data_IF_896067209260
#
_entry.id   IF_896067209260
#
_cell.length_a   1.000
_cell.length_b   1.000
_cell.length_c   1.000
_cell.angle_alpha   90.00
_cell.angle_beta   90.00
_cell.angle_gamma   90.00
#
_symmetry.space_group_name_H-M   'P 1'
#
loop_
_entity.id
_entity.type
_entity.pdbx_description
1 polymer ?
#
# COMPACT_ATOMS: atom_id res chain seq x y z
N UNK A 1 13.14 -35.50 -44.92
CA UNK A 1 12.99 -36.07 -43.52
C UNK A 1 13.24 -34.61 -42.90
N UNK A 2 12.89 -33.57 -43.17
CA UNK A 2 12.03 -32.70 -42.07
C UNK A 2 11.76 -32.49 -41.13
N UNK A 3 12.48 -31.86 -39.97
CA UNK A 3 12.16 -30.56 -39.65
C UNK A 3 10.85 -30.69 -38.72
N UNK A 4 10.66 -31.41 -38.20
CA UNK A 4 9.60 -32.00 -37.01
C UNK A 4 10.04 -31.48 -35.66
N UNK A 5 10.90 -31.88 -35.28
CA UNK A 5 11.62 -32.12 -34.32
C UNK A 5 12.52 -30.44 -33.23
N UNK A 6 12.45 -29.32 -33.93
CA UNK A 6 13.00 -28.00 -33.06
C UNK A 6 11.72 -27.20 -33.10
N UNK A 7 10.28 -27.37 -33.45
CA UNK A 7 9.70 -26.34 -33.48
C UNK A 7 8.68 -26.41 -31.79
N UNK A 8 8.73 -28.03 -31.51
CA UNK A 8 8.59 -27.94 -29.94
C UNK A 8 8.86 -27.38 -28.90
N UNK A 9 9.98 -27.22 -28.81
CA UNK A 9 10.98 -26.33 -27.96
C UNK A 9 10.45 -25.29 -27.79
N UNK A 10 10.16 -24.23 -28.99
CA UNK A 10 10.22 -22.63 -28.58
C UNK A 10 8.73 -22.35 -28.52
N UNK A 11 7.56 -22.80 -28.45
CA UNK A 11 6.64 -22.85 -27.85
C UNK A 11 6.29 -22.84 -25.96
N UNK A 12 7.08 -23.56 -25.56
CA UNK A 12 7.72 -23.20 -24.02
C UNK A 12 8.02 -22.65 -23.37
N UNK A 13 8.70 -21.96 -24.34
CA UNK A 13 9.21 -20.48 -23.88
C UNK A 13 8.59 -19.24 -23.47
N UNK A 14 7.50 -19.17 -24.47
CA UNK A 14 6.69 -17.71 -24.28
C UNK A 14 5.40 -17.54 -23.49
N UNK A 15 5.44 -18.34 -22.17
CA UNK A 15 4.77 -18.24 -21.31
C UNK A 15 5.24 -18.07 -20.02
N UNK A 16 6.22 -17.00 -20.22
CA UNK A 16 6.77 -15.99 -18.81
C UNK A 16 5.48 -15.48 -18.90
N UNK A 17 4.34 -15.36 -18.41
CA UNK A 17 3.22 -14.98 -18.10
C UNK A 17 4.21 -14.01 -16.94
N UNK A 18 5.03 -13.06 -17.02
CA UNK A 18 5.04 -11.68 -15.69
C UNK A 18 4.01 -11.18 -15.09
N UNK A 19 3.84 -12.79 -14.19
CA UNK A 19 2.29 -12.12 -13.01
C UNK A 19 3.24 -10.61 -12.21
N UNK A 20 2.79 -9.85 -12.61
CA UNK A 20 2.91 -8.64 -12.27
C UNK A 20 1.40 -8.86 -10.86
N UNK A 21 2.18 -9.28 -9.61
CA UNK A 21 1.44 -9.26 -8.45
C UNK A 21 0.01 -8.29 -8.39
N UNK A 22 -1.11 -8.76 -8.78
CA UNK A 22 -2.42 -8.20 -8.73
C UNK A 22 -2.36 -7.46 -7.83
N UNK A 23 -2.97 -6.60 -8.00
CA UNK A 23 -2.82 -5.22 -6.40
C UNK A 23 -3.75 -5.93 -5.81
N UNK A 24 -3.94 -6.06 -4.62
CA UNK A 24 -5.28 -6.73 -3.63
C UNK A 24 -6.37 -5.79 -3.96
N UNK A 25 -7.24 -6.19 -3.44
CA UNK A 25 -8.72 -5.52 -3.92
C UNK A 25 -9.03 -4.46 -2.62
N UNK A 26 -8.60 -4.86 -1.50
CA UNK A 26 -7.64 -4.01 -0.34
C UNK A 26 -6.63 -3.50 -0.01
N UNK A 27 -6.36 -2.19 0.51
CA UNK A 27 -5.00 -1.65 0.85
C UNK A 27 -5.08 -1.00 2.29
N UNK A 28 -4.11 -1.17 2.95
CA UNK A 28 -4.05 -0.26 4.21
C UNK A 28 -3.42 0.68 4.05
N UNK A 29 -4.00 2.23 4.53
CA UNK A 29 -2.63 2.99 4.23
C UNK A 29 -2.73 4.21 5.67
N UNK A 30 -1.81 4.06 6.06
CA UNK A 30 -1.35 4.91 7.42
C UNK A 30 -1.58 6.49 7.59
N UNK A 31 -2.35 7.20 8.03
CA UNK A 31 -1.84 8.77 8.62
C UNK A 31 -2.52 9.13 9.54
N UNK A 32 -2.03 10.70 10.10
CA UNK A 32 -2.96 11.25 10.87
C UNK A 32 -3.81 12.09 11.42
N UNK A 33 -4.32 12.07 10.44
CA UNK A 33 -5.89 12.69 10.05
C UNK A 33 -6.65 11.62 10.22
N UNK A 34 -7.66 12.17 11.00
CA UNK A 34 -9.62 12.13 11.29
C UNK A 34 -10.08 11.43 9.86
N UNK A 35 -11.04 11.02 10.41
CA UNK A 35 -12.15 10.42 9.20
C UNK A 35 -12.96 11.70 8.86
N UNK A 36 -12.79 12.37 9.43
CA UNK A 36 -13.51 14.02 9.56
C UNK A 36 -12.68 14.91 8.39
N UNK A 37 -11.27 14.81 8.41
CA UNK A 37 -10.69 15.89 7.94
C UNK A 37 -10.43 14.90 6.72
N UNK A 38 -9.90 13.36 6.37
CA UNK A 38 -10.13 12.62 5.21
C UNK A 38 -10.91 12.73 4.30
N UNK A 39 -12.42 12.58 4.84
CA UNK A 39 -13.61 13.23 4.16
C UNK A 39 -13.56 14.66 3.90
N UNK A 40 -13.93 15.30 4.32
CA UNK A 40 -13.72 16.61 3.60
C UNK A 40 -12.76 17.11 3.00
N UNK A 41 -11.50 16.18 3.00
CA UNK A 41 -10.88 16.44 1.35
C UNK A 41 -10.98 15.35 0.59
N UNK A 42 -11.96 14.73 0.58
CA UNK A 42 -12.49 13.70 -0.32
C UNK A 42 -11.35 12.84 -0.97
N UNK A 43 -10.72 12.06 0.48
CA UNK A 43 -10.04 10.99 0.75
C UNK A 43 -7.90 11.33 0.68
N UNK A 44 -7.71 10.77 -0.50
CA UNK A 44 -6.06 11.03 -0.47
C UNK A 44 -5.72 11.76 -1.53
N UNK A 45 -4.86 12.63 -1.38
CA UNK A 45 -4.23 13.08 -3.01
C UNK A 45 -5.00 13.68 -3.94
N UNK A 46 -6.30 14.02 -3.68
CA UNK A 46 -7.66 14.76 -4.50
C UNK A 46 -7.31 16.14 -4.55
N UNK A 47 -6.09 16.44 -5.53
CA UNK A 47 -6.20 18.18 -5.60
C UNK A 47 -5.03 18.72 -3.76
N UNK A 48 -4.20 17.85 -3.45
CA UNK A 48 -3.34 18.28 -2.49
C UNK A 48 -2.25 17.16 -2.48
N UNK A 49 -1.31 17.64 -2.03
CA UNK A 49 -0.02 16.97 -1.69
C UNK A 49 -0.10 15.69 -0.60
N UNK A 50 0.82 14.22 -1.10
CA UNK A 50 0.65 13.66 0.29
C UNK A 50 0.52 13.72 1.41
N UNK A 51 -0.36 13.44 2.00
CA UNK A 51 -0.28 13.46 3.34
C UNK A 51 -0.69 12.18 4.00
N UNK A 52 0.35 11.13 4.65
CA UNK A 52 0.05 9.75 5.40
C UNK A 52 1.81 9.61 5.24
N UNK A 53 1.62 8.35 6.20
CA UNK A 53 2.95 7.67 6.16
C UNK A 53 4.12 7.30 5.01
N UNK A 54 5.61 7.70 5.39
CA UNK A 54 6.08 6.12 4.30
C UNK A 54 6.74 5.18 5.40
N UNK A 55 6.76 4.26 4.85
CA UNK A 55 7.52 3.14 5.67
C UNK A 55 9.14 2.91 5.93
N UNK A 56 9.57 3.04 4.46
CA UNK A 56 11.07 3.38 4.38
C UNK A 56 10.65 4.20 2.99
N UNK A 57 12.25 4.66 2.71
CA UNK A 57 12.28 5.59 1.25
C UNK A 57 13.05 4.16 0.38
N UNK A 58 12.54 4.80 -0.93
CA UNK A 58 12.98 3.43 -1.85
C UNK A 58 13.42 4.62 -2.96
N UNK A 59 14.92 3.74 -3.04
CA UNK A 59 14.80 4.60 -4.73
C UNK A 59 14.71 4.43 -5.68
N UNK A 60 13.93 3.70 -5.88
CA UNK A 60 13.59 3.27 -6.96
C UNK A 60 11.84 3.84 -7.48
N UNK A 61 11.52 4.75 -6.08
CA UNK A 61 10.25 5.97 -6.18
C UNK A 61 11.30 6.92 -5.67
N UNK A 62 12.52 7.08 -6.28
CA UNK A 62 13.13 8.75 -6.18
C UNK A 62 12.68 9.79 -6.96
N UNK A 63 11.81 10.79 -6.20
CA UNK A 63 11.56 11.68 -7.14
C UNK A 63 10.12 11.72 -7.45
N UNK A 64 8.95 10.31 -6.96
CA UNK A 64 7.64 10.21 -7.17
C UNK A 64 7.23 10.63 -5.63
N UNK A 65 6.00 11.70 -5.38
CA UNK A 65 5.99 11.77 -4.32
C UNK A 65 4.62 10.07 -4.18
N UNK A 66 4.65 9.81 -2.97
CA UNK A 66 3.57 8.53 -2.70
C UNK A 66 3.82 8.53 -1.43
N UNK A 67 2.68 7.54 -0.79
CA UNK A 67 2.71 7.44 0.54
C UNK A 67 2.46 5.78 0.87
N UNK A 68 2.79 5.53 1.66
CA UNK A 68 3.11 3.73 1.82
C UNK A 68 1.95 2.95 2.05
N UNK A 69 1.22 1.98 1.67
CA UNK A 69 0.32 1.29 1.52
C UNK A 69 0.61 -0.36 1.69
N UNK A 70 -0.10 -1.01 2.39
CA UNK A 70 0.48 -2.71 2.51
C UNK A 70 -0.76 -3.10 2.13
N UNK A 71 -0.59 -4.52 1.60
CA UNK A 71 -1.82 -5.29 1.49
C UNK A 71 -1.93 -5.95 2.74
N UNK A 72 -1.10 -6.08 3.90
CA UNK A 72 -1.43 -6.71 4.94
C UNK A 72 -1.55 -5.79 6.49
N UNK A 73 -2.84 -5.54 6.64
CA UNK A 73 -3.26 -4.29 7.88
C UNK A 73 -2.16 -4.26 9.26
N UNK A 74 -1.58 -5.61 9.53
CA UNK A 74 -0.94 -5.73 10.71
C UNK A 74 0.29 -5.14 10.49
N UNK A 75 0.84 -5.14 9.54
CA UNK A 75 2.05 -4.31 8.55
C UNK A 75 2.03 -2.56 8.71
N UNK A 76 0.75 -2.24 8.35
CA UNK A 76 0.22 -1.06 7.97
C UNK A 76 0.07 -0.28 9.59
N UNK A 77 -0.58 -1.60 10.77
CA UNK A 77 -0.54 -1.00 12.00
C UNK A 77 0.69 -0.94 12.87
N UNK A 78 1.19 -1.99 12.30
CA UNK A 78 3.21 -1.88 13.09
C UNK A 78 3.94 -0.20 12.64
N UNK A 79 3.78 -0.18 11.54
CA UNK A 79 4.34 1.26 11.00
C UNK A 79 3.72 2.62 11.47
N UNK A 80 2.21 2.36 11.49
CA UNK A 80 1.75 3.53 12.18
C UNK A 80 2.03 3.43 14.12
N UNK A 81 2.41 2.55 14.72
CA UNK A 81 2.76 2.58 15.95
C UNK A 81 4.18 3.04 15.98
N UNK A 82 5.25 2.75 14.97
CA UNK A 82 6.41 2.49 15.57
C UNK A 82 7.08 3.44 14.89
N UNK A 83 6.86 4.21 13.58
CA UNK A 83 7.46 5.29 12.74
C UNK A 83 7.44 6.54 13.40
N UNK A 84 6.78 7.25 14.10
CA UNK A 84 6.76 8.12 14.67
C UNK A 84 7.37 8.49 15.90
N UNK A 85 8.22 9.47 16.25
CA UNK A 85 8.81 9.91 17.41
C UNK A 85 7.29 10.97 18.11
N UNK A 86 6.70 10.47 19.35
CA UNK A 86 6.01 11.37 20.07
C UNK A 86 4.64 10.43 19.84
N UNK A 87 3.73 11.31 20.76
CA UNK A 87 2.32 10.77 21.18
C UNK A 87 1.25 11.03 20.11
N UNK A 88 1.78 11.07 19.05
CA UNK A 88 0.38 11.32 17.73
C UNK A 88 -0.48 10.05 17.21
N UNK A 89 -1.73 10.00 17.38
CA UNK A 89 -2.63 8.62 16.74
C UNK A 89 -2.44 8.88 15.73
N UNK A 90 -2.27 7.56 15.18
CA UNK A 90 -2.55 7.47 13.63
C UNK A 90 -3.86 6.84 13.18
N UNK A 91 -4.10 6.67 12.21
CA UNK A 91 -5.39 6.06 11.59
C UNK A 91 -4.98 5.12 10.35
N UNK A 92 -5.52 3.64 10.38
CA UNK A 92 -5.00 2.50 9.44
C UNK A 92 -6.75 2.80 8.62
N UNK A 93 -6.42 3.40 7.32
CA UNK A 93 -7.67 3.30 6.42
C UNK A 93 -7.46 1.98 5.85
N UNK A 94 -9.00 1.85 5.22
CA UNK A 94 -8.94 0.42 4.37
C UNK A 94 -9.25 0.91 3.15
N UNK A 95 -8.37 0.69 1.98
CA UNK A 95 -8.96 1.55 0.73
C UNK A 95 -9.36 0.45 -0.34
N UNK A 96 -10.42 -0.05 -0.75
CA UNK A 96 -11.00 -0.46 -1.81
C UNK A 96 -10.36 -0.01 -3.32
N UNK A 97 -9.25 -1.26 -3.64
CA UNK A 97 -8.52 -0.84 -5.14
C UNK A 97 -8.77 -0.78 -6.27
N UNK A 98 -10.59 -1.34 -6.26
CA UNK A 98 -11.67 -1.30 -7.34
C UNK A 98 -11.96 -0.21 -7.25
N UNK A 99 -12.21 0.71 -9.27
CA UNK A 99 -12.04 2.10 -9.41
C UNK A 99 -10.94 2.93 -9.36
N UNK A 100 -9.98 2.43 -9.09
CA UNK A 100 -9.20 3.61 -8.74
C UNK A 100 -8.47 4.06 -10.61
N UNK A 101 -7.96 5.02 -10.50
CA UNK A 101 -7.31 4.99 -12.11
C UNK A 101 -6.22 4.32 -11.80
N UNK A 102 -5.54 3.65 -13.23
CA UNK A 102 -4.58 3.17 -13.45
C UNK A 102 -3.53 3.86 -13.00
N UNK A 103 -2.54 3.52 -12.49
CA UNK A 103 -1.12 3.85 -11.52
C UNK A 103 -1.75 4.64 -10.33
N UNK A 104 -2.97 4.77 -10.03
CA UNK A 104 -2.74 5.33 -8.74
C UNK A 104 -2.19 4.34 -7.31
N UNK A 105 -1.72 3.23 -7.86
CA UNK A 105 -1.51 2.27 -7.04
C UNK A 105 -0.63 1.42 -7.69
N UNK A 106 1.09 1.32 -7.05
CA UNK A 106 2.09 0.78 -7.67
C UNK A 106 2.94 -0.59 -6.80
N UNK A 107 2.62 -1.55 -6.78
CA UNK A 107 3.15 -2.15 -6.23
C UNK A 107 5.03 -1.89 -6.21
N UNK A 108 5.73 -1.69 -4.71
CA UNK A 108 7.00 -1.73 -4.29
C UNK A 108 8.04 -3.08 -4.79
N UNK A 109 7.49 -3.93 -4.79
CA UNK A 109 8.09 -5.12 -5.52
C UNK A 109 8.47 -5.01 -6.84
N UNK A 110 7.47 -4.35 -7.44
CA UNK A 110 7.49 -4.90 -8.94
C UNK A 110 8.37 -3.78 -9.51
N UNK A 111 8.23 -2.59 -8.96
CA UNK A 111 9.60 -1.05 -8.73
C UNK A 111 10.85 -2.00 -8.93
N UNK A 112 11.21 -2.74 -7.76
CA UNK A 112 12.62 -3.29 -7.89
C UNK A 112 12.92 -4.38 -8.92
N UNK A 113 11.75 -4.90 -9.33
CA UNK A 113 11.90 -6.46 -10.06
C UNK A 113 12.22 -5.46 -11.38
N UNK A 114 11.37 -4.44 -12.03
CA UNK A 114 11.70 -4.09 -13.25
C UNK A 114 12.76 -3.53 -13.66
N UNK A 115 13.77 -3.15 -12.10
CA UNK A 115 15.43 -3.10 -12.61
C UNK A 115 15.98 -4.12 -12.37
N UNK A 116 15.46 -5.47 -12.04
CA UNK A 116 15.91 -6.78 -12.15
C UNK A 116 16.99 -6.46 -10.56
N UNK A 117 16.08 -6.03 -9.44
CA UNK A 117 16.98 -6.12 -8.31
C UNK A 117 15.68 -6.56 -7.26
N UNK A 118 16.53 -7.35 -6.38
CA UNK A 118 15.28 -7.91 -5.13
C UNK A 118 15.15 -6.39 -3.82
N UNK A 119 13.43 -6.96 -4.03
CA UNK A 119 12.91 -6.02 -2.90
C UNK A 119 13.11 -6.49 -1.76
N UNK A 120 13.84 -5.37 -0.71
CA UNK A 120 14.36 -6.10 0.65
C UNK A 120 13.36 -6.09 1.51
N UNK A 121 12.14 -6.05 1.32
CA UNK A 121 11.25 -5.76 2.63
C UNK A 121 9.78 -6.70 2.14
N UNK A 122 9.74 -8.19 1.40
CA UNK A 122 8.66 -8.86 0.62
C UNK A 122 7.77 -9.04 1.62
N UNK A 123 7.54 -9.45 2.68
CA UNK A 123 6.35 -9.23 4.59
C UNK A 123 5.77 -8.16 4.32
N UNK A 124 6.28 -6.87 4.01
CA UNK A 124 5.40 -5.93 4.10
C UNK A 124 4.35 -5.66 2.76
N UNK A 125 4.47 -6.50 2.09
CA UNK A 125 3.73 -6.01 0.94
C UNK A 125 2.96 -5.01 0.29
N UNK A 126 4.50 -4.42 0.24
CA UNK A 126 4.30 -2.37 0.33
C UNK A 126 4.28 -2.33 -1.60
N UNK A 127 2.68 -0.74 -1.34
CA UNK A 127 2.58 -0.55 -2.82
C UNK A 127 2.62 1.03 -2.44
N UNK A 128 3.16 1.94 -3.11
CA UNK A 128 2.98 3.13 -3.39
C UNK A 128 2.10 3.59 -3.75
N UNK A 129 1.19 4.76 -3.25
CA UNK A 129 -0.11 5.49 -3.37
C UNK A 129 0.24 7.06 -3.89
N UNK A 130 0.20 6.70 -5.52
CA UNK A 130 0.84 7.95 -6.09
C UNK A 130 0.03 9.13 -6.25
N UNK A 131 -1.25 8.86 -6.24
CA UNK A 131 -2.23 9.11 -6.54
C UNK A 131 -3.73 9.52 -6.02
N UNK A 132 -4.99 10.51 -6.53
CA UNK A 132 -6.35 10.71 -5.69
C UNK A 132 -6.93 9.33 -5.60
N UNK A 133 -6.89 8.92 -4.11
CA UNK A 133 -8.19 7.84 -3.60
C UNK A 133 -8.92 8.36 -2.84
N UNK A 134 -10.38 8.71 -3.63
CA UNK A 134 -11.36 9.73 -3.29
C UNK A 134 -12.07 9.14 -2.41
N UNK A 135 -12.94 9.62 -1.36
CA UNK A 135 -13.24 8.73 -0.26
C UNK A 135 -14.37 7.80 -0.41
N UNK A 136 -15.21 7.74 -1.87
CA UNK A 136 -15.82 6.63 -1.65
C UNK A 136 -15.13 4.75 -2.32
N UNK A 137 -13.51 5.34 -2.05
CA UNK A 137 -12.62 3.93 -2.14
C UNK A 137 -12.45 4.20 -0.50
N UNK A 138 -12.52 4.93 0.47
CA UNK A 138 -12.05 4.61 1.58
C UNK A 138 -13.74 3.33 2.55
N UNK A 139 -13.10 2.75 2.96
CA UNK A 139 -13.92 1.59 3.18
C UNK A 139 -14.14 1.55 4.52
N UNK A 140 -12.91 1.88 5.29
CA UNK A 140 -13.15 1.89 7.12
C UNK A 140 -11.76 2.50 7.40
N UNK A 141 -11.55 2.54 8.80
CA UNK A 141 -10.55 2.69 9.45
C UNK A 141 -10.28 1.94 11.07
N UNK A 142 -8.84 2.09 11.20
CA UNK A 142 -8.46 1.37 12.20
C UNK A 142 -7.80 2.44 13.42
N UNK A 143 -7.88 2.48 14.42
CA UNK A 143 -7.22 3.37 14.93
C UNK A 143 -6.08 2.76 15.79
N UNK A 144 -4.74 3.55 15.35
CA UNK A 144 -3.36 2.85 15.54
C UNK A 144 -2.42 3.86 16.82
N UNK A 145 -2.83 3.50 17.87
CA UNK A 145 -2.37 4.63 19.32
C UNK A 145 -0.90 3.95 19.70
N UNK A 146 -0.10 4.88 19.73
CA UNK A 146 1.46 4.41 20.07
C UNK A 146 1.21 3.94 21.34
N UNK A 147 2.16 2.97 21.29
CA UNK A 147 2.11 1.87 21.78
C UNK A 147 3.00 2.13 23.55
N UNK A 148 2.57 2.94 24.39
CA UNK A 148 3.41 2.35 26.10
C UNK A 148 2.18 1.60 26.35
N UNK A 149 2.22 0.06 26.31
CA UNK A 149 1.44 -0.91 26.88
C UNK A 149 1.46 -1.20 28.81
N UNK A 150 0.66 -1.47 29.49
CA UNK A 150 -0.77 -2.02 28.54
C UNK A 150 -1.95 -1.35 29.41
N UNK A 151 -3.15 -1.10 28.59
CA UNK A 151 -4.41 -1.08 28.90
C UNK A 151 -4.87 -2.36 27.83
N UNK A 152 -4.91 -3.39 27.31
CA UNK A 152 -5.96 -3.65 26.60
C UNK A 152 -7.46 -3.18 27.21
N UNK A 153 -8.02 -2.16 26.98
CA UNK A 153 -9.13 -1.88 26.72
C UNK A 153 -10.40 -2.07 25.49
N UNK A 154 -11.24 -2.20 25.35
CA UNK A 154 -12.49 -2.80 24.78
C UNK A 154 -12.86 -1.50 24.19
N UNK A 155 -12.53 -0.10 25.12
CA UNK A 155 -13.10 0.80 24.94
C UNK A 155 -11.85 1.50 23.48
N UNK A 156 -10.93 1.31 23.78
CA UNK A 156 -9.56 1.78 22.45
C UNK A 156 -9.84 1.29 21.05
N UNK A 157 -10.05 -0.30 21.38
CA UNK A 157 -9.94 -1.17 20.31
C UNK A 157 -10.50 -0.67 18.76
N UNK A 158 -11.48 0.46 18.45
CA UNK A 158 -12.62 0.45 17.20
C UNK A 158 -12.94 1.79 17.67
N UNK A 159 -12.25 2.40 16.75
CA UNK A 159 -13.31 3.88 16.09
C UNK A 159 -13.82 2.88 15.73
N UNK A 160 -15.67 3.04 16.24
CA UNK A 160 -16.71 3.15 16.23
C UNK A 160 -17.24 3.78 14.76
N UNK A 161 -17.37 2.89 13.85
CA UNK A 161 -18.16 3.57 12.63
C UNK A 161 -19.84 4.03 12.54
#
# INVERSE_FOLDING_TARGET
MVCCSLLLTCILLSLIQYTSAAIPPKLYLSDSRDDTNVRTQNGFYCGHQPKGMHYHEHDVLAGTPYVSASGNKNVAIKYAKTTVVGFKLYYVYHVRTKGLAPGVIQSVAARYEAQNREYPYPDEDEYAVTGCVPWDNVKGMTCAYPGFLPSFSYKWTLCFS
#
